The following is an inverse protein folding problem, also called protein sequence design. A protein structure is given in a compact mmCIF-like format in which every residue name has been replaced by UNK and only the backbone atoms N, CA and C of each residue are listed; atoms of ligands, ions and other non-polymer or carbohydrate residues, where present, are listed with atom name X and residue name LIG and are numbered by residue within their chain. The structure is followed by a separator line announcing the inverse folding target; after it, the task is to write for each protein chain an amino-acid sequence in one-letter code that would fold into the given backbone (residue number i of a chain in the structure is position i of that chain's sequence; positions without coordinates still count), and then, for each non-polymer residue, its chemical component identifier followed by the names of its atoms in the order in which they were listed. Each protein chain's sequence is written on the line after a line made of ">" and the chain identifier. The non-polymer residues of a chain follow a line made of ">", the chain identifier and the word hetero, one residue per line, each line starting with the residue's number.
data_IF_306253160327
#
_entry.id   IF_306253160327
#
_cell.length_a   1.000
_cell.length_b   1.000
_cell.length_c   1.000
_cell.angle_alpha   90.00
_cell.angle_beta   90.00
_cell.angle_gamma   90.00
#
_symmetry.space_group_name_H-M   'P 1'
#
loop_
_entity.id
_entity.type
_entity.pdbx_description
1 polymer ?
#
# COMPACT_ATOMS: atom_id res chain seq x y z
N UNK A 1 -46.52 31.60 56.31
CA UNK A 1 -46.07 30.71 56.44
C UNK A 1 -46.43 29.60 54.84
N UNK A 2 -45.34 29.86 53.66
CA UNK A 2 -45.85 29.19 52.15
C UNK A 2 -44.97 28.74 52.52
N UNK A 3 -45.15 27.07 51.81
CA UNK A 3 -44.45 25.87 51.88
C UNK A 3 -44.32 25.47 50.22
N UNK A 4 -42.47 25.58 49.92
CA UNK A 4 -42.91 25.47 48.71
C UNK A 4 -42.64 23.71 48.57
N UNK A 5 -42.79 23.46 47.25
CA UNK A 5 -42.26 22.06 47.36
C UNK A 5 -41.31 21.84 46.60
N UNK A 6 -40.55 21.14 47.00
CA UNK A 6 -38.98 20.98 47.15
C UNK A 6 -39.43 19.33 45.95
N UNK A 7 -39.45 19.67 44.68
CA UNK A 7 -38.89 18.60 43.67
C UNK A 7 -37.52 17.96 43.77
N UNK A 8 -37.83 17.32 44.87
CA UNK A 8 -36.43 16.22 44.68
C UNK A 8 -37.01 15.76 43.32
N UNK A 9 -36.01 16.14 42.26
CA UNK A 9 -36.01 15.25 41.06
C UNK A 9 -35.48 14.42 41.15
N UNK A 10 -35.58 12.82 42.14
CA UNK A 10 -35.32 11.76 41.88
C UNK A 10 -35.28 11.16 40.83
N UNK A 11 -34.33 10.64 40.12
CA UNK A 11 -34.32 10.41 38.74
C UNK A 11 -35.13 8.86 38.88
N UNK A 12 -35.77 8.66 38.80
CA UNK A 12 -37.07 6.79 38.51
C UNK A 12 -36.31 6.32 38.13
N UNK A 13 -35.13 5.38 37.75
CA UNK A 13 -34.12 4.33 37.15
C UNK A 13 -35.08 3.59 36.51
N UNK A 14 -36.44 3.34 37.36
CA UNK A 14 -37.26 1.96 36.87
C UNK A 14 -38.00 2.72 36.01
N UNK A 15 -38.59 3.78 36.14
CA UNK A 15 -39.37 4.59 34.86
C UNK A 15 -38.24 4.44 33.70
N UNK A 16 -37.11 4.70 33.89
CA UNK A 16 -36.31 5.02 32.56
C UNK A 16 -36.11 3.87 31.88
N UNK A 17 -35.75 2.87 32.90
CA UNK A 17 -35.15 1.45 32.40
C UNK A 17 -36.50 0.59 31.28
N UNK A 18 -37.61 0.84 31.79
CA UNK A 18 -38.78 0.87 31.33
C UNK A 18 -39.36 1.27 29.91
N UNK A 19 -38.98 2.55 30.34
CA UNK A 19 -38.78 3.47 28.68
C UNK A 19 -37.96 3.51 27.49
N UNK A 20 -37.00 3.05 28.13
CA UNK A 20 -35.83 2.10 27.17
C UNK A 20 -35.97 1.03 26.74
N UNK A 21 -36.73 -0.34 27.65
CA UNK A 21 -37.00 -1.48 27.06
C UNK A 21 -37.69 -1.41 25.84
N UNK A 22 -38.76 -0.31 26.11
CA UNK A 22 -39.79 -0.35 24.71
C UNK A 22 -39.55 0.07 23.90
N UNK A 23 -38.38 0.93 23.42
CA UNK A 23 -37.55 1.62 22.36
C UNK A 23 -35.94 0.59 22.11
N UNK A 24 -35.91 -0.51 22.75
CA UNK A 24 -34.90 -1.87 22.38
C UNK A 24 -34.65 -1.80 20.49
N UNK A 25 -35.14 -1.55 19.48
CA UNK A 25 -35.17 -1.54 18.53
C UNK A 25 -34.33 -0.19 17.73
N UNK A 26 -34.50 1.02 18.35
CA UNK A 26 -33.60 1.95 18.58
C UNK A 26 -32.09 1.69 18.96
N UNK A 27 -32.08 0.85 19.97
CA UNK A 27 -30.71 0.90 20.39
C UNK A 27 -30.27 0.11 20.07
N UNK A 28 -30.64 -1.47 19.24
CA UNK A 28 -30.11 -2.38 18.56
C UNK A 28 -29.92 -1.67 16.90
N UNK A 29 -30.33 -0.73 16.38
CA UNK A 29 -30.68 -0.06 14.92
C UNK A 29 -28.76 0.69 15.43
N UNK A 30 -28.92 1.53 16.10
CA UNK A 30 -27.70 2.71 16.98
C UNK A 30 -26.59 1.81 16.87
N UNK A 31 -26.52 0.76 17.92
CA UNK A 31 -25.28 -0.63 17.78
C UNK A 31 -25.49 -0.84 16.43
N UNK A 32 -26.08 -1.22 15.19
CA UNK A 32 -25.93 -2.08 13.92
C UNK A 32 -24.91 -0.61 13.57
N UNK A 33 -25.74 0.36 13.65
CA UNK A 33 -24.93 1.88 12.82
C UNK A 33 -23.40 1.99 13.29
N UNK A 34 -23.38 1.99 14.63
CA UNK A 34 -22.24 2.32 15.09
C UNK A 34 -20.87 1.21 14.64
N UNK A 35 -21.60 -0.01 14.49
CA UNK A 35 -20.86 -1.28 13.83
C UNK A 35 -20.06 -0.93 12.69
N UNK A 36 -21.43 -0.54 11.73
CA UNK A 36 -21.09 -0.01 10.49
C UNK A 36 -20.29 0.90 10.22
N UNK A 37 -20.11 1.84 11.12
CA UNK A 37 -19.17 3.09 11.03
C UNK A 37 -17.74 2.89 11.68
N UNK A 38 -17.40 2.04 12.48
CA UNK A 38 -16.54 1.33 12.82
C UNK A 38 -16.08 0.60 11.64
N UNK A 39 -16.83 -0.97 10.89
CA UNK A 39 -16.33 -1.54 10.06
C UNK A 39 -15.46 -0.59 9.03
N UNK A 40 -16.56 0.39 8.34
CA UNK A 40 -16.13 1.46 7.23
C UNK A 40 -14.78 2.19 7.72
N UNK A 41 -14.86 2.80 8.89
CA UNK A 41 -13.70 3.38 9.27
C UNK A 41 -12.37 2.36 9.42
N UNK A 42 -12.36 1.07 9.89
CA UNK A 42 -11.00 0.09 9.65
C UNK A 42 -10.60 -0.14 8.46
N UNK A 43 -11.95 -0.29 7.29
CA UNK A 43 -11.69 -0.41 6.21
C UNK A 43 -10.86 0.70 5.57
N UNK A 44 -11.08 2.17 5.73
CA UNK A 44 -10.64 3.44 5.11
C UNK A 44 -8.89 3.17 6.05
N UNK A 45 -9.16 2.88 6.90
CA UNK A 45 -7.54 3.52 7.53
C UNK A 45 -6.60 2.47 6.87
N UNK A 46 -5.49 3.32 6.29
CA UNK A 46 -4.23 2.87 5.45
C UNK A 46 -3.45 1.81 6.82
N UNK A 47 -2.92 1.06 6.68
CA UNK A 47 -2.04 0.43 7.72
C UNK A 47 -0.74 0.76 7.85
N UNK A 48 -0.13 1.02 8.81
CA UNK A 48 1.01 2.02 9.23
C UNK A 48 1.70 0.55 9.52
N UNK A 49 3.07 0.72 8.07
CA UNK A 49 4.48 -0.15 8.69
C UNK A 49 5.51 0.06 8.61
N UNK A 50 5.72 -0.82 9.96
CA UNK A 50 7.52 -0.41 10.56
C UNK A 50 8.42 -1.09 9.69
N UNK A 51 9.33 -0.13 9.15
CA UNK A 51 10.93 -1.01 8.45
C UNK A 51 11.99 -0.41 10.00
N UNK A 52 12.73 -1.57 9.81
CA UNK A 52 13.71 -1.82 10.65
C UNK A 52 15.00 -2.21 9.95
N UNK A 53 15.83 -0.71 9.56
CA UNK A 53 17.57 -0.76 9.33
C UNK A 53 17.83 -0.55 10.71
N UNK A 54 19.42 -2.12 10.40
CA UNK A 54 20.63 -1.94 11.27
C UNK A 54 21.99 -1.38 10.88
N UNK A 55 22.30 -0.51 11.07
CA UNK A 55 23.88 -0.17 10.74
C UNK A 55 25.20 0.04 11.94
N UNK A 56 26.06 -1.14 11.43
CA UNK A 56 26.91 -1.16 12.23
C UNK A 56 28.33 -0.26 12.19
N UNK A 57 28.54 0.57 13.19
CA UNK A 57 29.39 1.40 13.20
C UNK A 57 30.51 1.41 13.87
N UNK A 58 31.61 1.24 12.70
CA UNK A 58 32.83 0.48 13.75
C UNK A 58 34.11 1.57 13.90
N UNK A 59 34.46 1.71 15.36
CA UNK A 59 35.37 2.49 15.36
C UNK A 59 36.68 2.47 15.83
N UNK A 60 37.55 2.14 14.48
CA UNK A 60 38.88 1.91 14.30
C UNK A 60 39.95 3.22 15.25
N UNK A 61 40.41 3.13 16.08
CA UNK A 61 41.49 3.72 17.46
C UNK A 61 42.56 3.17 17.55
N UNK A 62 43.49 3.73 17.42
CA UNK A 62 44.48 3.69 16.93
C UNK A 62 45.57 4.48 18.25
N UNK A 63 45.73 4.40 19.41
CA UNK A 63 46.54 4.74 20.58
C UNK A 63 46.89 4.54 21.65
N UNK A 64 46.94 5.44 22.81
CA UNK A 64 47.54 4.55 24.05
C UNK A 64 46.69 4.74 25.19
N UNK A 65 46.06 3.76 25.47
CA UNK A 65 44.86 2.96 26.55
C UNK A 65 44.25 3.94 27.28
N UNK A 66 45.10 4.91 28.08
CA UNK A 66 44.91 5.57 29.63
C UNK A 66 44.23 6.65 29.20
N UNK A 67 44.68 7.33 27.90
CA UNK A 67 44.38 8.47 27.54
C UNK A 67 42.77 8.46 26.35
N UNK A 68 42.74 7.36 25.91
CA UNK A 68 41.42 7.11 25.33
C UNK A 68 40.34 6.97 26.16
N UNK A 69 40.76 6.55 27.52
CA UNK A 69 39.69 5.63 28.78
C UNK A 69 39.01 6.83 29.04
N UNK A 70 39.75 7.90 29.63
CA UNK A 70 39.28 9.14 29.56
C UNK A 70 38.21 10.00 28.71
N UNK A 71 39.22 10.16 27.22
CA UNK A 71 38.41 10.95 26.53
C UNK A 71 37.28 9.85 25.73
N UNK A 72 37.44 9.03 25.98
CA UNK A 72 36.14 8.30 25.01
C UNK A 72 34.59 7.89 26.23
N UNK A 73 34.71 8.43 27.39
CA UNK A 73 33.77 8.44 28.49
C UNK A 73 33.34 10.06 28.14
N UNK A 74 34.07 11.21 28.02
CA UNK A 74 33.33 12.42 27.08
C UNK A 74 32.98 12.20 25.70
N UNK A 75 33.51 11.01 25.34
CA UNK A 75 33.22 11.49 23.74
C UNK A 75 32.07 10.73 23.78
N UNK A 76 32.03 9.55 24.56
CA UNK A 76 30.81 9.04 24.59
C UNK A 76 29.79 9.49 24.48
N UNK A 77 29.58 10.50 25.56
CA UNK A 77 28.24 10.96 26.06
C UNK A 77 27.82 11.97 24.71
N UNK A 78 29.29 13.08 24.37
CA UNK A 78 28.73 13.74 23.47
C UNK A 78 28.90 12.85 21.69
N UNK A 79 28.90 11.78 21.37
CA UNK A 79 29.10 11.10 21.04
C UNK A 79 27.14 10.65 20.69
N UNK A 80 26.47 10.25 21.76
CA UNK A 80 25.26 9.73 21.98
C UNK A 80 24.44 10.86 21.34
N UNK A 81 24.45 12.04 21.95
CA UNK A 81 23.54 13.20 21.80
C UNK A 81 23.79 13.50 19.86
N UNK A 82 24.62 13.71 19.80
CA UNK A 82 24.62 13.70 17.99
C UNK A 82 24.88 12.95 17.16
N UNK A 83 24.70 11.50 17.44
CA UNK A 83 24.12 10.29 16.93
C UNK A 83 22.90 10.33 17.24
N UNK A 84 22.08 10.04 17.90
CA UNK A 84 20.84 10.64 17.79
C UNK A 84 19.85 11.47 16.99
N UNK A 85 20.67 12.70 16.60
CA UNK A 85 20.08 13.78 16.20
C UNK A 85 20.34 13.40 14.51
N UNK A 86 21.78 12.67 13.90
CA UNK A 86 21.88 12.13 12.99
C UNK A 86 20.92 10.91 12.70
N UNK A 87 20.62 10.15 13.54
CA UNK A 87 19.25 8.61 13.13
C UNK A 87 18.06 9.63 12.88
N UNK A 88 17.99 10.42 13.67
CA UNK A 88 16.80 11.19 13.74
C UNK A 88 16.54 12.13 11.76
N UNK A 89 17.79 12.64 11.84
CA UNK A 89 17.75 13.21 10.48
C UNK A 89 18.05 11.89 9.16
N UNK A 90 18.60 10.66 9.54
CA UNK A 90 18.66 9.57 8.98
C UNK A 90 17.09 8.87 8.61
N UNK A 91 16.33 9.25 9.65
CA UNK A 91 15.02 8.55 9.76
C UNK A 91 13.91 9.55 8.79
N UNK A 92 14.52 10.94 8.64
CA UNK A 92 13.60 12.07 8.10
C UNK A 92 12.98 11.30 6.75
N UNK A 93 11.72 11.70 6.61
CA UNK A 93 10.76 11.77 5.55
C UNK A 93 11.51 12.28 4.18
N UNK A 94 11.99 13.05 4.01
CA UNK A 94 13.13 13.65 3.01
C UNK A 94 13.69 12.83 2.51
N UNK A 95 14.76 12.62 3.93
CA UNK A 95 16.49 11.80 3.09
C UNK A 95 16.14 10.16 2.91
N UNK A 96 14.69 9.36 3.32
CA UNK A 96 14.05 8.20 2.80
C UNK A 96 13.58 8.71 1.84
N UNK A 97 12.94 9.62 1.25
CA UNK A 97 12.56 9.83 -0.28
C UNK A 97 13.29 9.89 -1.08
N UNK A 98 14.67 10.52 -0.93
CA UNK A 98 15.76 10.95 -1.35
C UNK A 98 16.38 9.69 -2.14
N UNK A 99 16.65 8.82 -0.62
CA UNK A 99 17.11 7.49 -1.16
C UNK A 99 16.62 6.23 -1.94
N UNK A 100 15.12 6.08 -1.54
CA UNK A 100 14.00 5.69 -2.39
C UNK A 100 14.22 6.42 -3.90
N UNK A 101 14.52 7.51 -4.06
CA UNK A 101 14.45 8.06 -5.63
C UNK A 101 15.62 7.51 -5.99
N UNK A 102 16.58 7.58 -5.38
CA UNK A 102 17.86 6.79 -5.88
C UNK A 102 17.97 5.28 -6.95
N UNK A 103 16.96 4.33 -6.05
CA UNK A 103 17.30 3.05 -6.39
C UNK A 103 16.00 3.09 -7.48
N UNK A 104 17.04 1.83 -8.23
CA UNK A 104 16.60 1.81 -9.26
C UNK A 104 15.70 1.15 -9.66
N UNK A 105 14.29 1.50 -9.18
CA UNK A 105 12.85 1.13 -9.63
C UNK A 105 12.44 1.64 -10.70
N UNK A 106 11.89 0.53 -11.83
CA UNK A 106 11.30 0.99 -12.88
C UNK A 106 9.85 0.61 -13.08
N UNK A 107 9.50 -0.32 -12.17
CA UNK A 107 7.88 -0.55 -12.30
C UNK A 107 7.30 -0.87 -10.54
N UNK A 108 6.36 0.11 -10.12
CA UNK A 108 5.74 0.19 -8.74
C UNK A 108 4.33 -0.78 -9.00
N UNK A 109 4.09 -1.68 -8.35
CA UNK A 109 3.04 -2.56 -8.02
C UNK A 109 2.03 -2.41 -7.14
N UNK A 110 0.59 -1.91 -7.76
CA UNK A 110 -0.46 -1.48 -6.67
C UNK A 110 -1.70 -3.08 -6.68
N UNK A 111 -1.94 -2.82 -5.24
CA UNK A 111 -2.99 -4.22 -5.55
C UNK A 111 -4.43 -2.80 -5.07
N UNK A 112 -5.59 -3.23 -6.20
CA UNK A 112 -6.86 -2.73 -5.91
C UNK A 112 -7.40 -3.75 -5.42
N UNK A 113 -8.12 -3.95 -3.96
CA UNK A 113 -9.07 -4.76 -3.55
C UNK A 113 -10.22 -4.49 -4.60
N UNK A 114 -10.87 -5.42 -4.79
CA UNK A 114 -12.65 -5.78 -5.43
C UNK A 114 -13.49 -5.77 -4.27
N UNK A 115 -13.32 -4.33 -3.45
CA UNK A 115 -14.64 -4.27 -2.68
C UNK A 115 -15.70 -3.17 -3.37
N UNK A 116 -16.08 -2.95 -2.59
CA UNK A 116 -17.40 -1.82 -3.14
C UNK A 116 -17.49 -0.25 -3.03
N UNK A 117 -16.57 -0.47 -1.76
CA UNK A 117 -15.94 0.74 -1.27
C UNK A 117 -15.10 1.58 -2.41
N UNK A 118 -14.45 0.52 -3.06
CA UNK A 118 -13.22 0.68 -4.23
C UNK A 118 -13.88 1.57 -5.39
N UNK A 119 -15.32 1.28 -5.32
CA UNK A 119 -15.89 1.48 -6.89
C UNK A 119 -16.55 3.24 -6.89
N UNK A 120 -16.39 3.27 -5.39
CA UNK A 120 -17.10 4.37 -4.96
C UNK A 120 -16.18 5.59 -5.22
N UNK A 121 -15.02 5.42 -4.56
CA UNK A 121 -13.19 5.86 -4.31
C UNK A 121 -12.49 5.25 -3.73
N UNK A 122 -11.11 5.84 -4.65
CA UNK A 122 -9.73 4.76 -5.09
C UNK A 122 -9.13 5.00 -3.78
N UNK A 123 -9.91 4.23 -2.49
CA UNK A 123 -9.48 4.43 -1.00
C UNK A 123 -8.47 3.03 -0.81
N UNK A 124 -8.58 2.36 -1.36
CA UNK A 124 -7.40 0.96 -1.19
C UNK A 124 -6.72 0.56 -2.00
N UNK A 125 -6.04 1.30 -3.05
CA UNK A 125 -5.38 1.36 -3.96
C UNK A 125 -3.75 0.84 -3.23
N UNK A 126 -2.72 0.23 -2.77
CA UNK A 126 -2.13 0.00 -1.80
C UNK A 126 -0.69 -0.52 -3.01
N UNK A 127 0.50 -0.05 -2.41
CA UNK A 127 1.00 -0.57 -2.88
C UNK A 127 2.13 -1.69 -2.75
N UNK A 128 2.59 -2.47 -3.35
CA UNK A 128 2.42 -4.41 -2.67
C UNK A 128 4.11 -4.30 -3.33
N UNK A 129 4.94 -4.78 -2.11
CA UNK A 129 5.80 -5.04 -2.51
C UNK A 129 6.36 -6.00 -3.59
N UNK A 130 7.60 -5.56 -4.78
CA UNK A 130 7.84 -6.84 -5.91
C UNK A 130 7.49 -7.92 -5.23
N UNK A 131 8.08 -8.30 -4.12
CA UNK A 131 8.13 -9.79 -3.75
C UNK A 131 6.51 -10.25 -3.85
N UNK A 132 5.79 -9.82 -3.37
CA UNK A 132 4.55 -10.59 -3.22
C UNK A 132 3.32 -10.38 -4.29
N UNK A 133 3.72 -10.63 -4.95
CA UNK A 133 2.94 -10.12 -7.01
C UNK A 133 3.32 -11.67 -6.95
N UNK A 134 2.05 -12.12 -8.01
CA UNK A 134 2.20 -13.23 -8.63
C UNK A 134 3.46 -13.47 -9.99
N UNK A 135 3.45 -12.19 -10.46
CA UNK A 135 3.91 -12.42 -11.30
C UNK A 135 4.66 -10.75 -11.40
N UNK A 136 6.18 -10.79 -12.21
CA UNK A 136 7.08 -9.92 -12.66
C UNK A 136 6.78 -9.15 -13.83
N UNK A 137 7.04 -8.35 -14.00
CA UNK A 137 6.68 -7.33 -15.62
C UNK A 137 8.27 -6.93 -15.37
N UNK A 138 8.84 -7.03 -16.63
CA UNK A 138 10.03 -6.06 -16.90
C UNK A 138 9.76 -5.08 -18.29
N UNK A 139 10.01 -4.11 -18.00
CA UNK A 139 9.86 -3.05 -19.00
C UNK A 139 10.97 -3.23 -20.04
N UNK A 140 10.89 -2.89 -21.21
CA UNK A 140 11.68 -2.90 -22.66
C UNK A 140 12.01 -1.51 -22.08
N UNK A 141 13.82 -1.37 -21.94
CA UNK A 141 14.71 -0.01 -22.24
C UNK A 141 14.78 0.30 -23.05
N UNK A 142 14.36 -0.18 -24.28
CA UNK A 142 14.30 0.65 -25.87
C UNK A 142 13.13 1.20 -26.58
N UNK A 143 11.58 0.89 -25.72
CA UNK A 143 10.65 1.33 -26.09
C UNK A 143 10.30 2.33 -25.28
N UNK A 144 9.24 3.27 -26.05
CA UNK A 144 8.73 4.63 -24.95
C UNK A 144 7.96 3.61 -24.28
N UNK A 145 7.81 3.90 -22.74
CA UNK A 145 6.68 3.36 -21.75
C UNK A 145 5.76 4.61 -21.21
N UNK A 146 4.08 4.32 -21.54
CA UNK A 146 3.70 4.96 -20.74
C UNK A 146 3.40 4.82 -19.33
N UNK A 147 4.02 6.35 -18.80
CA UNK A 147 3.92 6.72 -17.50
C UNK A 147 2.72 7.52 -17.27
N UNK A 148 2.40 7.20 -15.52
CA UNK A 148 1.51 8.17 -15.11
C UNK A 148 0.17 7.49 -15.21
N UNK A 149 -0.19 6.53 -16.04
CA UNK A 149 -1.69 5.98 -16.35
C UNK A 149 -1.45 4.30 -15.67
N UNK A 150 -2.48 4.05 -14.89
CA UNK A 150 -2.59 3.04 -14.43
C UNK A 150 -3.27 1.78 -15.18
N UNK A 151 -2.31 0.98 -15.33
CA UNK A 151 -2.39 -0.12 -16.00
C UNK A 151 -2.44 -1.71 -15.22
N UNK A 152 -3.93 -1.85 -15.43
CA UNK A 152 -4.31 -3.23 -15.14
C UNK A 152 -4.31 -4.81 -15.40
N UNK A 153 -3.52 -5.58 -14.91
CA UNK A 153 -3.18 -6.77 -15.29
C UNK A 153 -3.89 -8.14 -14.32
N UNK A 154 -4.65 -8.52 -15.34
CA UNK A 154 -5.78 -9.56 -15.28
C UNK A 154 -5.37 -10.81 -15.19
N UNK A 155 -5.83 -12.25 -14.63
CA UNK A 155 -5.34 -13.15 -15.12
C UNK A 155 -6.52 -13.70 -16.19
N UNK A 156 -6.62 -14.03 -17.13
CA UNK A 156 -7.31 -14.30 -18.24
C UNK A 156 -7.28 -15.94 -18.38
N UNK A 157 -6.75 -16.68 -17.87
CA UNK A 157 -6.39 -18.27 -17.54
C UNK A 157 -5.67 -18.83 -18.39
N UNK A 158 -5.37 -20.20 -18.51
CA UNK A 158 -4.49 -20.67 -19.05
C UNK A 158 -2.65 -20.18 -18.61
N UNK A 159 -2.75 -19.57 -17.94
CA UNK A 159 -1.34 -18.54 -17.99
C UNK A 159 -1.21 -17.36 -18.53
N UNK A 160 -2.10 -17.57 -19.15
CA UNK A 160 -2.45 -15.73 -19.80
C UNK A 160 -2.89 -14.55 -18.96
N UNK A 161 -2.54 -13.60 -19.31
CA UNK A 161 -2.81 -12.11 -18.53
C UNK A 161 -3.21 -10.96 -19.03
N UNK A 162 -4.46 -10.45 -19.15
CA UNK A 162 -5.01 -9.37 -19.79
C UNK A 162 -4.47 -8.50 -19.47
N UNK A 163 -4.03 -7.01 -19.96
CA UNK A 163 -3.29 -6.08 -19.51
C UNK A 163 -4.19 -4.93 -20.32
N UNK A 164 -4.97 -3.92 -19.55
CA UNK A 164 -5.93 -2.90 -20.21
C UNK A 164 -4.96 -2.04 -19.15
N UNK A 165 -5.72 -0.65 -19.72
CA UNK A 165 -5.45 0.96 -19.04
C UNK A 165 -5.96 1.37 -20.29
N UNK A 166 -6.99 2.38 -19.21
CA UNK A 166 -8.26 3.52 -20.32
C UNK A 166 -7.47 4.61 -19.36
N UNK A 167 -7.21 6.05 -19.81
CA UNK A 167 -7.33 7.30 -19.18
C UNK A 167 -7.04 8.24 -20.49
N UNK A 168 -7.89 9.48 -20.09
CA UNK A 168 -7.95 10.71 -20.75
C UNK A 168 -6.83 11.20 -21.13
N UNK A 169 -6.00 10.99 -20.47
CA UNK A 169 -4.44 11.44 -20.58
C UNK A 169 -3.07 10.84 -20.32
N UNK A 170 -2.22 10.36 -21.00
CA UNK A 170 -1.32 9.36 -20.82
C UNK A 170 0.38 10.15 -21.03
N UNK A 171 1.43 10.09 -20.61
CA UNK A 171 2.22 10.75 -21.12
C UNK A 171 3.67 9.00 -21.66
N UNK A 172 4.12 9.07 -22.67
CA UNK A 172 5.28 8.45 -22.99
C UNK A 172 6.56 8.80 -22.84
N UNK A 173 7.51 7.99 -22.11
CA UNK A 173 8.88 8.36 -21.35
C UNK A 173 9.33 7.59 -22.56
N UNK A 174 11.05 7.63 -22.33
CA UNK A 174 11.92 7.21 -22.95
C UNK A 174 12.51 6.97 -21.34
N UNK A 175 12.29 5.32 -21.07
CA UNK A 175 12.96 4.69 -19.84
C UNK A 175 14.41 5.11 -19.71
N UNK A 176 15.80 4.52 -20.60
CA UNK A 176 16.74 4.90 -19.95
C UNK A 176 17.37 7.00 -19.96
N UNK A 177 16.65 7.54 -20.80
CA UNK A 177 16.82 9.12 -20.99
C UNK A 177 15.74 9.61 -19.99
N UNK A 178 14.81 9.43 -19.78
CA UNK A 178 13.66 10.02 -19.20
C UNK A 178 13.11 11.27 -19.57
N UNK A 179 13.01 11.25 -20.92
CA UNK A 179 12.50 12.12 -21.51
C UNK A 179 11.00 11.98 -22.03
N UNK A 180 10.07 12.90 -21.79
CA UNK A 180 8.79 13.17 -22.61
C UNK A 180 9.44 12.75 -24.33
N UNK A 181 8.71 12.21 -24.75
CA UNK A 181 8.63 11.22 -26.31
C UNK A 181 7.26 11.96 -26.44
N UNK A 182 6.03 11.95 -26.03
CA UNK A 182 5.03 12.28 -26.40
C UNK A 182 3.32 12.24 -25.44
N UNK A 183 2.80 13.46 -25.16
CA UNK A 183 1.63 13.44 -24.86
C UNK A 183 0.52 12.38 -25.20
N UNK A 184 -0.04 11.42 -24.59
CA UNK A 184 -1.07 10.63 -25.84
C UNK A 184 -2.57 10.90 -24.94
N UNK A 185 -3.25 11.42 -25.75
CA UNK A 185 -4.64 11.48 -25.19
C UNK A 185 -5.43 10.21 -25.44
N UNK A 186 -6.73 9.99 -24.51
CA UNK A 186 -7.76 9.00 -25.15
C UNK A 186 -6.51 7.37 -25.06
N UNK A 187 -6.40 7.39 -23.72
CA UNK A 187 -5.76 5.91 -23.73
C UNK A 187 -6.09 4.83 -23.69
N UNK A 188 -5.90 3.95 -24.90
CA UNK A 188 -6.68 3.00 -24.70
C UNK A 188 -5.86 1.74 -24.73
N UNK A 189 -6.13 1.31 -24.45
CA UNK A 189 -5.02 -0.40 -23.90
C UNK A 189 -5.60 -1.68 -23.54
N UNK A 190 -5.47 -2.69 -24.45
CA UNK A 190 -6.40 -4.11 -23.79
C UNK A 190 -5.96 -4.95 -24.78
N UNK A 191 -5.14 -5.81 -24.22
CA UNK A 191 -4.35 -6.67 -24.84
C UNK A 191 -4.17 -8.18 -23.71
N UNK A 192 -4.35 -9.44 -24.32
CA UNK A 192 -3.52 -10.44 -23.95
C UNK A 192 -2.19 -10.91 -24.08
N UNK A 193 -1.48 -11.70 -22.97
CA UNK A 193 -0.13 -12.13 -23.57
C UNK A 193 -0.24 -13.01 -22.66
N UNK A 194 0.64 -14.01 -23.06
CA UNK A 194 1.26 -15.46 -22.55
C UNK A 194 1.92 -15.33 -21.34
N UNK A 195 1.83 -15.50 -20.44
CA UNK A 195 3.21 -15.83 -19.50
C UNK A 195 4.35 -16.36 -19.93
N UNK A 196 5.47 -14.77 -19.60
CA UNK A 196 7.02 -15.25 -20.75
C UNK A 196 6.55 -14.53 -21.44
N UNK A 197 5.74 -14.21 -22.57
CA UNK A 197 5.86 -13.22 -24.03
C UNK A 197 5.99 -12.06 -23.42
N UNK A 198 6.22 -11.32 -24.67
CA UNK A 198 6.65 -9.81 -24.83
C UNK A 198 5.19 -9.23 -25.23
N UNK A 199 4.45 -8.46 -24.24
CA UNK A 199 3.14 -7.53 -24.66
C UNK A 199 4.18 -6.73 -25.20
N UNK A 200 3.86 -6.35 -27.23
CA UNK A 200 4.48 -5.36 -27.80
C UNK A 200 2.99 -4.06 -27.95
N UNK A 201 3.07 -3.21 -27.59
CA UNK A 201 1.69 -2.55 -27.84
C UNK A 201 2.54 -1.01 -28.36
N UNK A 202 2.40 0.29 -28.86
CA UNK A 202 3.17 1.65 -29.15
C UNK A 202 2.67 2.22 -28.05
N UNK A 203 2.01 1.81 -26.92
CA UNK A 203 2.20 2.77 -25.56
C UNK A 203 2.80 1.86 -24.66
N UNK A 204 3.04 0.34 -24.34
CA UNK A 204 3.42 -0.37 -23.55
C UNK A 204 4.47 -1.51 -23.77
N UNK A 205 5.90 -1.53 -23.49
CA UNK A 205 6.42 -2.74 -23.94
C UNK A 205 6.97 -3.53 -22.84
N UNK A 206 6.30 -4.76 -22.75
CA UNK A 206 6.74 -5.52 -21.45
C UNK A 206 6.31 -6.67 -21.59
N UNK A 207 7.14 -7.43 -21.11
CA UNK A 207 7.31 -8.70 -20.28
C UNK A 207 6.66 -9.32 -18.84
N UNK A 208 6.08 -9.98 -19.09
CA UNK A 208 4.95 -10.33 -17.99
C UNK A 208 5.85 -12.26 -17.47
N UNK A 209 6.38 -11.96 -16.80
CA UNK A 209 6.73 -13.44 -16.18
C UNK A 209 6.30 -13.75 -15.34
N UNK A 210 5.85 -15.28 -15.01
CA UNK A 210 5.26 -15.55 -13.65
C UNK A 210 6.40 -15.86 -12.40
N UNK A 211 6.05 -15.50 -11.55
CA UNK A 211 6.82 -15.67 -10.56
C UNK A 211 7.10 -16.80 -9.85
N UNK A 212 8.00 -17.91 -10.23
CA UNK A 212 8.17 -19.31 -9.81
C UNK A 212 8.49 -20.00 -8.29
N UNK A 213 8.45 -18.82 -7.39
CA UNK A 213 8.27 -18.65 -5.58
C UNK A 213 7.06 -18.28 -5.33
N UNK A 214 5.85 -18.10 -6.53
CA UNK A 214 4.40 -18.37 -5.96
C UNK A 214 3.57 -19.03 -6.07
N UNK A 215 3.94 -19.79 -4.47
CA UNK A 215 2.78 -20.89 -4.21
C UNK A 215 1.22 -20.34 -3.82
N UNK A 216 0.98 -20.66 -4.92
CA UNK A 216 -0.86 -19.98 -4.35
C UNK A 216 -1.12 -20.87 -3.14
N UNK A 217 -1.88 -20.51 -2.38
CA UNK A 217 -1.95 -20.98 -0.99
C UNK A 217 -2.52 -22.54 -0.90
N UNK A 218 -1.56 -23.41 -1.26
CA UNK A 218 -2.19 -24.99 -0.99
C UNK A 218 -2.87 -25.31 -2.06
N UNK A 219 -2.82 -26.63 -3.21
CA UNK A 219 -4.44 -27.21 -3.71
C UNK A 219 -5.10 -28.17 -2.40
N UNK A 220 -6.15 -27.03 -2.41
CA UNK A 220 -7.03 -28.09 -1.81
C UNK A 220 -7.77 -29.05 -2.50
N UNK A 221 -7.88 -30.03 -2.04
CA UNK A 221 -8.33 -31.16 -2.85
C UNK A 221 -9.59 -31.22 -3.10
N UNK A 222 -9.59 -31.02 -4.62
CA UNK A 222 -10.98 -30.85 -5.41
C UNK A 222 -11.97 -31.71 -4.74
N UNK A 223 -12.61 -31.48 -3.23
CA UNK A 223 -14.03 -31.77 -3.40
C UNK A 223 -14.71 -30.85 -4.34
N UNK A 224 -15.56 -30.90 -4.86
CA UNK A 224 -16.59 -30.60 -5.72
C UNK A 224 -17.83 -29.92 -5.11
N UNK A 225 -17.29 -28.13 -5.05
CA UNK A 225 -18.31 -27.81 -4.85
C UNK A 225 -18.36 -26.52 -5.82
N UNK A 226 -19.77 -26.28 -6.15
CA UNK A 226 -19.72 -25.13 -7.91
C UNK A 226 -18.25 -24.36 -7.16
N UNK A 227 -17.42 -24.18 -8.00
CA UNK A 227 -16.04 -23.65 -7.71
C UNK A 227 -16.45 -21.76 -8.71
N UNK A 228 -16.93 -21.40 -6.91
CA UNK A 228 -17.10 -19.43 -7.55
C UNK A 228 -15.44 -19.43 -7.77
N UNK A 229 -14.78 -19.18 -8.63
CA UNK A 229 -13.61 -18.77 -8.64
C UNK A 229 -13.30 -17.16 -7.26
N UNK A 230 -12.19 -17.40 -6.82
CA UNK A 230 -11.96 -16.35 -5.54
C UNK A 230 -11.96 -14.93 -6.74
N UNK A 231 -12.30 -13.98 -6.52
CA UNK A 231 -12.01 -12.64 -7.17
C UNK A 231 -10.32 -12.28 -6.96
N UNK A 232 -9.72 -12.94 -8.04
CA UNK A 232 -8.23 -12.89 -7.99
C UNK A 232 -7.66 -11.07 -7.90
N UNK A 233 -7.14 -10.76 -7.46
CA UNK A 233 -6.93 -9.43 -7.07
C UNK A 233 -6.36 -8.60 -8.29
N UNK A 234 -7.20 -7.95 -8.47
CA UNK A 234 -6.36 -6.65 -9.61
C UNK A 234 -5.19 -5.79 -9.02
N UNK A 235 -4.35 -6.58 -9.68
CA UNK A 235 -3.27 -5.65 -9.90
C UNK A 235 -2.92 -4.77 -10.90
N UNK A 236 -2.88 -3.41 -10.47
CA UNK A 236 -2.24 -2.30 -11.10
C UNK A 236 -1.10 -2.13 -11.30
N UNK A 237 -0.20 -1.93 -12.16
CA UNK A 237 1.37 -1.03 -11.67
C UNK A 237 1.26 0.43 -12.75
N UNK A 238 2.67 0.61 -12.29
CA UNK A 238 2.51 2.22 -12.60
C UNK A 238 4.44 2.06 -13.37
N UNK A 239 4.70 1.87 -14.62
CA UNK A 239 5.68 2.15 -14.92
C UNK A 239 6.13 3.93 -14.59
N UNK A 240 7.46 4.00 -13.44
CA UNK A 240 8.13 4.88 -13.65
C UNK A 240 9.08 5.86 -14.15
N UNK A 241 8.72 6.76 -14.35
CA UNK A 241 10.03 7.80 -15.31
C UNK A 241 11.40 8.26 -14.49
N UNK A 242 12.35 8.17 -14.18
CA UNK A 242 13.04 8.55 -13.42
C UNK A 242 13.89 9.99 -13.17
#
# INVERSE_FOLDING_TARGET
>A
MDTRPTTTDEIDLHALLFKLRNRWPLFLASLLLAGFIGYVYLQLKAPVYDFRATMLLGNQSSGSKRAQELLQILEVQNKGVKMEDEIGLLKSVDVVQRAVARLPYSVSYFAAPDSWLNSMRDLQVRERPAGSVPFRVVPDLQAPQLSGVRIYVEPAGEGRFRVHAEAEKGMLYSLPTSELVREVLDVNLDQTVAAGDTLRHPLLTVVISPRRAFRWAKPMSITTLPSTPWPAPRLTFRANSR
#
